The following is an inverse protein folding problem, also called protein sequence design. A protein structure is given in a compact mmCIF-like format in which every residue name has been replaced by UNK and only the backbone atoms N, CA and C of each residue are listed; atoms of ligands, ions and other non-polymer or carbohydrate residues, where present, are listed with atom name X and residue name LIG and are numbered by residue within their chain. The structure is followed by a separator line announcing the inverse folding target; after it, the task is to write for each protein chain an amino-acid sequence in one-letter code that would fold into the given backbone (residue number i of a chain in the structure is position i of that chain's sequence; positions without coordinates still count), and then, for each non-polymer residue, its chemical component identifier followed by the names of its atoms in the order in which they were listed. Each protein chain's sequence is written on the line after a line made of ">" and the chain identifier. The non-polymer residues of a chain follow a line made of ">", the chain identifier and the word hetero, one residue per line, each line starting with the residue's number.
data_IF_418943866017
#
_entry.id   IF_418943866017
#
_cell.length_a   1.000
_cell.length_b   1.000
_cell.length_c   1.000
_cell.angle_alpha   90.00
_cell.angle_beta   90.00
_cell.angle_gamma   90.00
#
_symmetry.space_group_name_H-M   'P 1'
#
loop_
_entity.id
_entity.type
_entity.pdbx_description
1 polymer ?
#
# COMPACT_ATOMS: atom_id res chain seq x y z
N UNK A 1 12.69 21.37 -12.49
CA UNK A 1 13.26 20.53 -11.42
C UNK A 1 15.08 19.77 -11.80
N UNK A 2 16.08 20.33 -11.13
CA UNK A 2 17.16 19.62 -11.23
C UNK A 2 16.50 18.09 -10.95
N UNK A 3 17.10 17.60 -12.64
CA UNK A 3 16.87 15.85 -12.46
C UNK A 3 18.19 15.45 -11.71
N UNK A 4 17.58 14.37 -10.73
CA UNK A 4 18.18 14.11 -9.69
C UNK A 4 17.86 12.36 -10.28
N UNK A 5 19.51 11.76 -9.71
CA UNK A 5 19.34 10.22 -10.16
C UNK A 5 18.44 9.44 -8.70
N UNK A 6 18.23 9.94 -8.15
CA UNK A 6 17.45 9.57 -6.39
C UNK A 6 16.02 9.68 -7.07
N UNK A 7 15.62 8.23 -7.24
CA UNK A 7 14.12 7.55 -7.35
C UNK A 7 13.49 6.66 -6.14
N UNK A 8 14.47 6.75 -4.53
CA UNK A 8 14.34 6.19 -3.64
C UNK A 8 13.03 7.41 -2.61
N UNK A 9 12.28 6.10 -2.71
CA UNK A 9 10.77 6.71 -2.19
C UNK A 9 11.08 6.50 -0.66
N UNK A 10 10.97 5.44 -0.33
CA UNK A 10 11.21 4.48 1.36
C UNK A 10 12.68 3.92 1.33
N UNK A 11 13.33 4.37 2.30
CA UNK A 11 14.40 3.61 2.56
C UNK A 11 14.91 3.65 3.94
N UNK A 12 15.91 2.94 4.70
CA UNK A 12 16.50 2.54 5.85
C UNK A 12 18.10 2.74 5.58
N UNK A 13 18.47 3.83 6.64
CA UNK A 13 19.55 4.18 6.59
C UNK A 13 20.13 4.37 8.05
N UNK A 14 21.53 4.20 8.66
CA UNK A 14 22.33 4.27 9.61
C UNK A 14 23.30 3.40 10.22
N UNK A 15 23.88 4.06 10.92
CA UNK A 15 25.43 3.52 11.83
C UNK A 15 25.16 2.26 12.86
N UNK A 16 24.76 3.18 13.89
CA UNK A 16 23.80 2.43 15.19
C UNK A 16 22.68 2.32 15.21
N UNK A 17 21.52 3.26 14.79
CA UNK A 17 20.61 3.59 14.97
C UNK A 17 19.58 3.26 13.40
N UNK A 18 18.32 2.58 13.46
CA UNK A 18 17.82 2.89 12.21
C UNK A 18 16.87 4.02 11.95
N UNK A 19 17.14 4.58 10.99
CA UNK A 19 16.62 5.41 10.74
C UNK A 19 15.66 5.23 9.62
N UNK A 20 14.77 5.67 9.30
CA UNK A 20 13.28 5.32 8.39
C UNK A 20 13.54 6.87 7.36
N UNK A 21 13.73 6.89 5.88
CA UNK A 21 13.73 7.59 4.93
C UNK A 21 12.60 7.83 4.28
N UNK A 22 11.95 9.10 4.15
CA UNK A 22 11.01 9.10 3.27
C UNK A 22 11.29 10.33 2.15
N UNK A 23 11.28 9.85 1.04
CA UNK A 23 10.88 11.00 0.03
C UNK A 23 10.10 11.71 -0.06
N UNK A 24 10.28 13.01 -0.54
CA UNK A 24 9.13 13.77 -1.39
C UNK A 24 8.26 13.33 -2.55
N UNK A 25 8.96 12.65 -3.10
CA UNK A 25 8.69 11.92 -4.44
C UNK A 25 6.77 11.54 -4.56
N UNK A 26 5.99 11.31 -3.98
CA UNK A 26 4.81 11.35 -3.79
C UNK A 26 3.80 12.15 -3.74
N UNK A 27 4.15 13.27 -3.13
CA UNK A 27 3.72 14.64 -2.96
C UNK A 27 4.11 15.67 -4.00
N UNK A 28 5.39 15.47 -4.50
CA UNK A 28 5.71 15.98 -5.79
C UNK A 28 4.80 15.59 -7.02
N UNK A 29 4.77 14.12 -7.22
CA UNK A 29 3.70 13.60 -8.36
C UNK A 29 2.38 14.27 -7.99
N UNK A 30 1.47 13.95 -6.72
CA UNK A 30 0.45 14.38 -6.60
C UNK A 30 0.60 16.64 -6.95
N UNK A 31 1.47 16.44 -6.57
CA UNK A 31 1.06 18.31 -6.26
C UNK A 31 1.31 18.72 -8.08
N UNK A 32 1.95 17.87 -9.14
CA UNK A 32 1.64 17.69 -10.26
C UNK A 32 0.21 17.80 -11.05
N UNK A 33 -0.31 17.24 -10.26
CA UNK A 33 -1.69 16.93 -11.08
C UNK A 33 -2.63 18.71 -11.01
N UNK A 34 -3.33 18.51 -11.95
CA UNK A 34 -4.55 19.65 -12.23
C UNK A 34 -5.45 19.87 -11.09
N UNK A 35 -6.03 19.01 -11.15
CA UNK A 35 -6.62 18.67 -9.70
C UNK A 35 -7.05 17.50 -9.00
N UNK A 36 -5.88 17.34 -7.85
CA UNK A 36 -5.68 16.20 -7.49
C UNK A 36 -6.68 15.60 -6.64
N UNK A 37 -7.74 16.60 -6.16
CA UNK A 37 -8.71 16.17 -5.53
C UNK A 37 -10.01 15.08 -6.57
N UNK A 38 -9.52 15.38 -7.48
CA UNK A 38 -10.30 14.54 -8.86
C UNK A 38 -9.49 13.34 -9.57
N UNK A 39 -8.51 13.52 -8.71
CA UNK A 39 -7.27 12.42 -9.28
C UNK A 39 -7.61 10.88 -8.33
N UNK A 40 -7.85 9.77 -8.89
CA UNK A 40 -7.40 8.43 -8.08
C UNK A 40 -6.46 7.83 -8.09
N UNK A 41 -5.37 7.91 -7.74
CA UNK A 41 -4.63 6.86 -7.94
C UNK A 41 -4.37 5.58 -7.12
N UNK A 42 -3.95 4.66 -8.18
CA UNK A 42 -3.52 3.52 -7.44
C UNK A 42 -2.23 3.20 -7.87
N UNK A 43 -1.55 2.23 -6.57
CA UNK A 43 -0.55 1.53 -6.45
C UNK A 43 -0.16 -0.06 -6.44
N UNK A 44 0.37 0.24 -7.36
CA UNK A 44 0.84 -1.20 -7.67
C UNK A 44 2.39 -1.21 -7.02
N UNK A 45 2.69 -2.17 -6.35
CA UNK A 45 4.07 -2.50 -5.35
C UNK A 45 4.71 -4.10 -6.30
N UNK A 46 5.71 -3.82 -7.02
CA UNK A 46 6.48 -4.81 -7.24
C UNK A 46 7.81 -4.90 -6.90
N UNK A 47 8.13 -6.83 -6.46
CA UNK A 47 8.79 -6.93 -5.42
C UNK A 47 9.98 -7.89 -6.42
N UNK A 48 11.19 -7.68 -6.95
CA UNK A 48 12.02 -8.83 -7.31
C UNK A 48 11.75 -8.18 -8.95
N UNK A 49 12.77 -8.93 -9.41
CA UNK A 49 13.41 -8.67 -10.66
C UNK A 49 12.46 -8.45 -12.09
N UNK A 50 11.48 -7.25 -11.97
CA UNK A 50 10.65 -6.69 -12.95
C UNK A 50 11.27 -6.59 -14.34
N UNK A 51 12.16 -6.64 -14.51
CA UNK A 51 12.91 -6.25 -15.79
C UNK A 51 11.59 -5.53 -16.23
N UNK A 52 11.11 -5.40 -17.82
CA UNK A 52 10.24 -4.39 -18.50
C UNK A 52 9.38 -4.29 -18.00
N UNK A 53 8.98 -5.23 -16.94
CA UNK A 53 7.15 -5.22 -16.64
C UNK A 53 7.24 -3.70 -16.21
N UNK A 54 8.23 -2.57 -15.46
CA UNK A 54 7.78 -1.51 -15.11
C UNK A 54 7.38 -0.87 -16.31
N UNK A 55 6.52 0.56 -15.91
CA UNK A 55 6.83 1.52 -17.15
C UNK A 55 8.39 1.87 -17.54
N UNK A 56 8.15 2.30 -19.02
CA UNK A 56 9.72 2.70 -19.14
C UNK A 56 9.75 4.58 -19.31
N UNK A 57 10.23 4.63 -18.26
CA UNK A 57 10.20 6.22 -17.75
C UNK A 57 12.16 6.43 -17.79
N UNK A 58 12.37 7.70 -18.21
CA UNK A 58 13.49 8.17 -18.86
C UNK A 58 14.63 7.58 -17.98
N UNK A 59 15.70 6.52 -18.62
CA UNK A 59 16.68 6.24 -17.82
C UNK A 59 16.63 5.97 -16.24
N UNK A 60 16.12 4.82 -15.98
CA UNK A 60 16.92 4.48 -14.53
C UNK A 60 18.33 4.04 -15.00
N UNK A 61 19.16 4.56 -15.01
CA UNK A 61 20.51 4.37 -14.75
C UNK A 61 20.54 3.42 -13.10
N UNK A 62 21.51 2.26 -13.92
CA UNK A 62 21.72 1.50 -13.07
C UNK A 62 20.58 0.56 -11.72
N UNK A 63 19.82 -0.15 -11.96
CA UNK A 63 19.31 -0.28 -11.44
C UNK A 63 19.42 -1.40 -9.99
N UNK A 64 20.72 -1.59 -9.82
CA UNK A 64 21.78 -2.22 -8.74
C UNK A 64 22.15 -1.39 -7.80
N UNK A 65 21.94 0.18 -7.96
CA UNK A 65 22.10 0.61 -6.84
C UNK A 65 21.16 1.52 -6.29
N UNK A 66 20.05 1.35 -6.70
CA UNK A 66 18.79 1.56 -5.94
C UNK A 66 18.71 1.71 -4.35
N UNK A 67 19.12 2.27 -2.98
CA UNK A 67 18.61 2.55 -1.92
C UNK A 67 16.80 2.21 -1.31
N UNK A 68 16.46 0.78 -1.36
CA UNK A 68 14.97 1.00 -1.21
C UNK A 68 14.06 1.39 -1.55
N UNK A 69 12.77 1.16 -1.78
CA UNK A 69 11.59 1.53 -2.41
C UNK A 69 11.45 2.70 -3.54
N UNK A 70 11.41 2.37 -4.57
CA UNK A 70 11.20 3.50 -5.43
C UNK A 70 10.09 3.48 -6.00
N UNK A 71 9.78 5.44 -6.12
CA UNK A 71 8.32 5.17 -6.38
C UNK A 71 8.19 5.73 -8.27
N UNK A 72 7.54 5.35 -9.10
CA UNK A 72 7.19 6.04 -10.49
C UNK A 72 5.57 6.07 -10.59
N UNK A 73 5.75 7.22 -11.10
CA UNK A 73 4.17 7.71 -12.00
C UNK A 73 4.22 7.01 -13.26
N UNK A 74 3.16 5.78 -13.88
CA UNK A 74 2.95 5.49 -15.14
C UNK A 74 2.87 7.05 -16.19
N UNK A 75 3.60 7.17 -17.41
CA UNK A 75 3.29 8.38 -17.66
C UNK A 75 2.22 7.71 -19.00
N UNK A 76 1.69 6.82 -19.17
CA UNK A 76 0.60 6.83 -19.77
C UNK A 76 -1.08 6.57 -18.93
N UNK A 77 -0.81 7.03 -17.39
CA UNK A 77 -1.93 7.03 -17.23
C UNK A 77 -1.66 8.31 -15.93
N UNK A 78 -0.52 8.92 -16.47
CA UNK A 78 -0.10 10.38 -16.09
C UNK A 78 -1.37 11.48 -15.71
N UNK A 79 -2.51 11.77 -17.05
CA UNK A 79 -3.34 12.91 -17.19
C UNK A 79 -4.49 12.00 -17.11
N UNK A 80 -4.71 10.71 -16.67
CA UNK A 80 -5.97 10.08 -16.19
C UNK A 80 -6.77 10.36 -15.03
N UNK A 81 -7.95 10.21 -14.99
CA UNK A 81 -8.56 10.18 -13.80
C UNK A 81 -7.66 9.13 -12.51
N UNK A 82 -7.61 8.31 -13.21
CA UNK A 82 -6.88 7.39 -12.52
C UNK A 82 -5.42 7.11 -12.40
N UNK A 83 -4.38 7.96 -12.36
CA UNK A 83 -2.90 7.65 -12.16
C UNK A 83 -2.38 5.99 -11.51
N UNK A 84 -1.41 5.63 -12.33
CA UNK A 84 -1.28 4.73 -11.97
C UNK A 84 0.31 4.63 -11.14
N UNK A 85 0.29 4.44 -10.02
CA UNK A 85 1.78 4.47 -8.97
C UNK A 85 2.51 3.20 -9.08
N UNK A 86 4.03 3.00 -9.56
CA UNK A 86 4.69 2.01 -9.62
C UNK A 86 5.26 1.95 -8.50
N UNK A 87 5.47 1.16 -7.30
CA UNK A 87 6.56 1.12 -6.39
C UNK A 87 7.30 -0.08 -6.59
N UNK A 88 8.48 0.00 -6.65
CA UNK A 88 9.53 -1.12 -7.17
C UNK A 88 10.73 -1.31 -6.01
N UNK A 89 11.11 -2.71 -5.83
CA UNK A 89 12.21 -2.97 -5.41
C UNK A 89 12.85 -4.32 -5.99
N UNK A 90 14.17 -4.01 -6.20
CA UNK A 90 14.59 -5.60 -6.81
C UNK A 90 15.86 -5.90 -5.37
N UNK A 91 15.36 -7.47 -5.52
CA UNK A 91 16.07 -8.11 -4.45
C UNK A 91 17.05 -8.13 -4.18
N UNK A 92 18.08 -7.27 -3.98
CA UNK A 92 19.26 -7.40 -3.34
C UNK A 92 19.24 -7.17 -2.17
N UNK A 93 19.40 -8.48 -1.13
CA UNK A 93 19.08 -8.91 0.18
C UNK A 93 20.25 -7.56 0.53
N UNK A 94 19.71 -6.67 0.94
CA UNK A 94 20.58 -5.03 2.15
C UNK A 94 20.50 -6.03 3.04
N UNK A 95 21.46 -6.66 3.74
CA UNK A 95 22.39 -6.94 4.70
C UNK A 95 22.96 -5.70 5.39
N UNK A 96 22.99 -4.66 5.00
CA UNK A 96 23.89 -3.31 5.69
C UNK A 96 22.85 -2.42 5.07
N UNK A 97 23.30 -1.21 6.50
CA UNK A 97 22.64 0.17 6.45
C UNK A 97 23.69 1.00 5.22
N UNK A 98 23.10 1.51 4.89
CA UNK A 98 23.86 2.91 4.22
C UNK A 98 23.85 3.83 5.45
N UNK A 99 25.07 4.61 5.12
CA UNK A 99 25.05 5.85 5.85
C UNK A 99 24.00 6.70 5.78
N UNK A 100 23.82 7.73 6.53
CA UNK A 100 22.85 9.01 6.53
C UNK A 100 22.83 9.38 5.31
N UNK A 101 22.04 9.42 4.44
CA UNK A 101 22.33 9.95 3.30
C UNK A 101 22.25 11.97 3.30
N UNK A 102 23.72 12.42 2.98
CA UNK A 102 24.15 13.71 3.24
C UNK A 102 22.37 14.71 2.69
N UNK A 103 22.10 15.65 3.32
CA UNK A 103 20.94 16.70 2.55
C UNK A 103 20.96 16.88 1.28
N UNK A 104 20.49 15.96 0.64
CA UNK A 104 20.55 16.47 -1.36
C UNK A 104 19.35 17.71 -1.35
N UNK A 105 20.29 19.03 -2.07
CA UNK A 105 19.31 19.88 -2.38
C UNK A 105 18.20 19.43 -3.78
N UNK A 106 18.13 18.43 -3.65
CA UNK A 106 17.31 18.27 -5.13
C UNK A 106 15.81 17.91 -4.66
N UNK A 107 15.34 17.14 -3.57
CA UNK A 107 14.48 17.15 -3.22
C UNK A 107 13.96 16.60 -1.48
N UNK A 108 12.75 17.30 -1.01
CA UNK A 108 12.74 17.50 0.23
C UNK A 108 12.64 15.57 0.69
N UNK A 109 13.47 15.42 1.89
CA UNK A 109 13.04 14.30 2.76
C UNK A 109 13.11 14.51 4.33
N UNK A 110 12.17 13.46 4.66
CA UNK A 110 11.42 13.10 5.89
C UNK A 110 12.68 11.97 6.64
N UNK A 111 13.68 12.32 7.46
CA UNK A 111 14.10 11.28 8.20
C UNK A 111 13.79 11.33 9.87
N UNK A 112 13.64 9.52 10.21
CA UNK A 112 12.64 9.84 11.16
C UNK A 112 13.38 8.25 11.94
N UNK A 113 13.82 8.76 13.66
CA UNK A 113 14.20 7.16 13.77
C UNK A 113 12.63 6.06 14.96
N UNK A 114 13.61 5.06 14.18
CA UNK A 114 12.52 4.22 14.60
C UNK A 114 12.27 3.81 16.58
N UNK A 115 11.46 4.37 16.41
CA UNK A 115 11.43 4.49 18.31
C UNK A 115 10.76 3.20 18.49
N UNK A 116 10.53 2.06 17.75
CA UNK A 116 10.54 0.65 18.40
C UNK A 116 11.69 -0.31 18.20
N UNK A 117 11.45 -1.40 18.69
CA UNK A 117 12.70 -2.23 18.47
C UNK A 117 12.84 -2.89 17.51
N UNK A 118 13.64 -2.93 16.75
CA UNK A 118 13.74 -3.67 15.65
C UNK A 118 15.35 -4.39 15.52
N UNK A 119 14.96 -5.80 15.43
CA UNK A 119 16.42 -6.80 15.64
C UNK A 119 17.47 -6.94 14.53
N UNK A 120 16.97 -6.18 13.37
CA UNK A 120 17.44 -6.56 11.78
C UNK A 120 16.64 -5.71 11.10
N UNK A 121 17.64 -5.53 9.82
CA UNK A 121 17.40 -4.02 8.67
C UNK A 121 15.99 -5.11 7.87
N UNK A 122 16.47 -6.46 8.06
CA UNK A 122 15.37 -7.58 7.25
C UNK A 122 14.18 -7.48 8.15
N UNK A 123 13.90 -7.25 9.64
CA UNK A 123 12.88 -7.03 10.13
C UNK A 123 12.46 -5.55 9.89
N UNK A 124 12.70 -4.80 9.69
CA UNK A 124 12.71 -3.65 8.94
C UNK A 124 11.79 -3.42 8.09
N UNK A 125 12.08 -4.09 6.81
CA UNK A 125 12.22 -4.06 5.91
C UNK A 125 10.73 -4.97 5.19
N UNK A 126 10.57 -5.60 6.50
CA UNK A 126 9.41 -6.89 6.34
C UNK A 126 7.78 -5.82 6.99
N UNK A 127 8.77 -4.95 7.95
CA UNK A 127 7.33 -4.59 8.61
C UNK A 127 7.03 -3.04 7.82
N UNK A 128 7.74 -2.33 7.02
CA UNK A 128 7.53 -1.51 5.74
C UNK A 128 6.39 -1.81 4.96
N UNK A 129 6.74 -3.22 4.62
CA UNK A 129 6.18 -3.43 3.09
C UNK A 129 4.43 -3.76 4.14
N UNK A 130 4.44 -4.54 5.26
CA UNK A 130 3.35 -5.16 6.34
C UNK A 130 2.21 -4.05 6.57
N UNK A 131 2.94 -2.67 7.15
CA UNK A 131 2.46 -2.09 8.09
C UNK A 131 2.09 -0.69 7.54
N UNK A 132 3.05 0.33 6.46
CA UNK A 132 3.11 0.80 5.91
C UNK A 132 2.71 0.75 4.82
N UNK A 133 3.49 0.08 3.63
CA UNK A 133 3.15 0.05 2.03
C UNK A 133 1.69 -0.95 2.07
N UNK A 134 1.22 -1.64 2.54
CA UNK A 134 0.22 -2.87 2.31
C UNK A 134 -1.35 -1.85 2.41
N UNK A 135 -1.17 -0.96 3.48
CA UNK A 135 -2.46 -0.34 3.69
C UNK A 135 -2.91 0.50 2.42
N UNK A 136 -1.96 1.12 1.37
CA UNK A 136 -2.46 1.88 0.15
C UNK A 136 -2.03 1.12 -0.95
N UNK A 137 -1.17 -0.12 -0.79
CA UNK A 137 -1.10 -0.83 -2.49
C UNK A 137 -2.67 -1.33 -2.73
N UNK A 138 -3.32 -1.59 -3.85
CA UNK A 138 -3.74 -2.04 -5.00
C UNK A 138 -3.49 -3.81 -5.15
N UNK A 139 -2.26 -3.74 -5.53
CA UNK A 139 -1.65 -4.72 -5.95
C UNK A 139 -0.16 -4.85 -5.35
N UNK A 140 0.10 -5.83 -4.91
CA UNK A 140 1.87 -6.59 -4.69
C UNK A 140 1.61 -7.29 -5.87
N UNK A 141 2.98 -7.36 -6.55
CA UNK A 141 3.38 -8.32 -7.85
C UNK A 141 4.82 -8.83 -7.26
N UNK A 142 4.98 -10.80 -6.59
CA UNK A 142 5.85 -11.03 -6.87
C UNK A 142 6.57 -11.39 -8.25
N UNK A 143 7.57 -11.57 -8.51
CA UNK A 143 8.49 -12.42 -9.56
C UNK A 143 9.67 -12.66 -8.59
N UNK A 144 9.45 -14.26 -9.54
CA UNK A 144 10.03 -15.32 -9.04
C UNK A 144 10.95 -15.33 -10.35
N UNK A 145 12.24 -15.59 -10.26
CA UNK A 145 13.46 -15.57 -10.88
C UNK A 145 13.80 -16.97 -12.15
N UNK A 146 13.33 -18.03 -11.06
CA UNK A 146 13.84 -19.39 -11.43
C UNK A 146 12.25 -19.84 -11.00
N UNK A 147 12.33 -21.34 -11.67
CA UNK A 147 11.35 -22.42 -11.31
C UNK A 147 11.20 -22.84 -10.11
N UNK A 148 12.17 -22.67 -8.90
CA UNK A 148 12.03 -22.35 -7.58
C UNK A 148 12.28 -21.24 -6.88
N UNK A 149 11.10 -20.22 -7.30
CA UNK A 149 11.42 -19.36 -7.02
C UNK A 149 9.86 -18.79 -5.77
N UNK A 150 9.00 -20.18 -5.44
CA UNK A 150 8.00 -20.39 -4.98
C UNK A 150 8.04 -20.42 -3.46
N UNK A 151 9.17 -21.45 -3.03
CA UNK A 151 9.63 -21.66 -1.50
C UNK A 151 9.88 -19.56 -1.04
N UNK A 152 11.20 -19.40 -2.06
CA UNK A 152 11.64 -18.14 -2.00
C UNK A 152 10.18 -16.73 -1.35
N UNK A 153 8.95 -16.96 -2.57
CA UNK A 153 7.53 -16.23 -2.09
C UNK A 153 7.66 -16.57 -1.08
N UNK A 154 7.43 -17.71 -0.56
CA UNK A 154 6.70 -17.76 0.63
C UNK A 154 6.90 -17.47 2.37
N UNK A 155 8.37 -17.75 1.86
CA UNK A 155 9.39 -17.29 2.97
C UNK A 155 9.61 -15.80 3.15
N UNK A 156 9.09 -15.00 1.91
CA UNK A 156 9.05 -13.13 2.28
C UNK A 156 7.61 -13.11 2.87
N UNK A 157 6.53 -13.66 2.31
CA UNK A 157 5.18 -13.71 2.71
C UNK A 157 5.10 -14.25 4.31
N UNK A 158 5.85 -15.16 4.97
CA UNK A 158 5.41 -15.48 6.31
C UNK A 158 5.17 -14.83 6.99
N UNK A 159 6.79 -13.65 7.18
CA UNK A 159 7.05 -12.57 8.03
C UNK A 159 5.50 -11.55 7.93
N UNK A 160 5.08 -11.42 6.60
CA UNK A 160 4.08 -10.47 6.56
C UNK A 160 2.92 -10.95 7.12
N UNK A 161 2.34 -12.03 6.84
CA UNK A 161 1.59 -13.17 7.55
C UNK A 161 1.70 -12.74 8.89
N UNK A 162 2.25 -13.37 9.53
CA UNK A 162 2.51 -13.20 11.07
C UNK A 162 2.70 -12.02 11.64
N UNK A 163 2.66 -10.90 10.87
CA UNK A 163 2.87 -9.79 12.19
C UNK A 163 1.34 -8.91 11.33
N UNK A 164 0.32 -9.63 10.46
CA UNK A 164 -1.14 -9.52 10.58
C UNK A 164 -1.81 -10.05 11.22
N UNK A 165 -1.49 -10.36 12.43
CA UNK A 165 -2.06 -11.17 13.22
C UNK A 165 -2.68 -10.61 14.76
N UNK A 166 -2.57 -9.16 14.43
CA UNK A 166 -2.62 -8.15 15.27
C UNK A 166 -4.42 -8.56 15.49
N UNK A 167 -5.15 -8.66 16.67
CA UNK A 167 -6.80 -8.68 16.38
C UNK A 167 -7.67 -7.59 16.16
N UNK A 168 -7.34 -7.27 15.27
CA UNK A 168 -8.35 -5.91 14.95
C UNK A 168 -8.12 -6.16 13.28
N UNK A 169 -8.26 -7.52 12.56
CA UNK A 169 -8.47 -7.08 11.38
C UNK A 169 -9.60 -6.33 10.80
N UNK A 170 -8.98 -5.70 9.89
CA UNK A 170 -10.28 -4.51 8.54
C UNK A 170 -10.09 -5.07 7.62
N UNK A 171 -10.75 -6.24 7.06
CA UNK A 171 -10.29 -6.91 5.25
C UNK A 171 -10.46 -5.91 4.23
N UNK A 172 -11.14 -4.77 4.39
CA UNK A 172 -11.47 -4.18 3.20
C UNK A 172 -10.25 -3.23 3.06
N UNK A 173 -8.73 -3.31 3.67
CA UNK A 173 -7.93 -2.62 3.11
C UNK A 173 -6.63 -4.02 2.56
N UNK A 174 -7.07 -4.77 2.39
CA UNK A 174 -6.04 -5.93 1.56
C UNK A 174 -5.99 -6.43 0.32
N UNK A 175 -4.15 -5.92 -0.40
CA UNK A 175 -4.24 -5.33 -1.78
C UNK A 175 -4.33 -6.94 -1.87
N UNK A 176 -4.72 -7.05 -3.46
CA UNK A 176 -4.31 -8.42 -4.33
C UNK A 176 -3.42 -8.73 -4.76
N UNK A 177 -2.60 -10.03 -4.85
CA UNK A 177 -1.55 -10.69 -4.39
C UNK A 177 -1.93 -10.93 -5.93
N UNK A 178 -0.45 -10.81 -6.79
CA UNK A 178 0.06 -11.78 -8.32
C UNK A 178 1.13 -11.94 -7.94
N UNK A 179 1.53 -13.57 -8.57
CA UNK A 179 2.14 -14.31 -8.27
C UNK A 179 3.12 -14.31 -9.71
N UNK A 180 4.02 -14.23 -9.84
CA UNK A 180 4.45 -13.66 -11.53
C UNK A 180 5.84 -15.01 -11.54
N UNK A 181 5.67 -15.71 -12.40
CA UNK A 181 6.27 -16.79 -12.83
C UNK A 181 7.26 -16.73 -14.16
N UNK A 182 8.62 -17.44 -14.49
CA UNK A 182 9.31 -17.45 -15.48
C UNK A 182 8.04 -18.55 -16.50
N UNK A 183 8.32 -18.67 -17.37
CA UNK A 183 7.52 -19.07 -18.36
C UNK A 183 7.79 -20.51 -17.92
N UNK A 184 6.84 -21.52 -18.02
CA UNK A 184 6.97 -22.70 -17.71
C UNK A 184 6.27 -23.67 -18.67
N UNK A 185 6.04 -24.86 -19.15
CA UNK A 185 5.38 -25.45 -19.82
C UNK A 185 4.21 -27.02 -18.86
N UNK A 186 5.07 -27.06 -18.14
CA UNK A 186 4.60 -28.35 -17.33
C UNK A 186 3.72 -27.25 -15.87
N UNK A 187 3.52 -26.40 -15.63
CA UNK A 187 3.01 -25.98 -14.58
C UNK A 187 2.06 -25.28 -15.09
N UNK A 188 0.94 -24.59 -13.89
CA UNK A 188 -0.49 -24.58 -14.69
C UNK A 188 -0.57 -23.71 -12.95
N UNK A 189 -1.51 -22.43 -13.56
CA UNK A 189 -1.13 -21.28 -12.48
C UNK A 189 -1.90 -21.78 -11.25
N UNK A 190 -2.55 -22.61 -11.12
CA UNK A 190 -3.54 -23.58 -10.72
C UNK A 190 -2.65 -24.34 -9.39
N UNK A 191 -1.60 -25.03 -9.99
CA UNK A 191 -0.71 -25.99 -9.44
C UNK A 191 0.07 -24.87 -8.33
N UNK A 192 0.64 -23.89 -9.00
CA UNK A 192 1.81 -23.18 -8.26
C UNK A 192 0.48 -22.37 -7.45
N UNK A 193 -0.72 -21.79 -7.55
CA UNK A 193 -0.94 -21.61 -6.14
C UNK A 193 -1.47 -22.31 -5.42
N UNK A 194 -1.83 -23.48 -5.26
CA UNK A 194 -1.89 -24.77 -4.40
C UNK A 194 -0.51 -24.94 -3.54
N UNK A 195 0.57 -24.99 -4.16
CA UNK A 195 1.68 -25.08 -4.20
C UNK A 195 1.99 -23.65 -2.70
N UNK A 196 2.11 -22.78 -3.41
CA UNK A 196 1.62 -21.42 -2.55
C UNK A 196 1.09 -21.32 -1.45
N UNK A 197 -0.12 -21.83 -1.43
CA UNK A 197 -0.72 -22.02 0.05
C UNK A 197 -0.46 -22.87 0.69
N UNK A 198 0.13 -24.70 0.35
CA UNK A 198 0.64 -24.85 0.93
C UNK A 198 2.04 -25.05 1.97
N UNK A 199 2.49 -24.97 1.20
CA UNK A 199 4.04 -23.92 1.37
C UNK A 199 3.62 -22.60 2.71
N UNK A 200 2.69 -22.23 2.84
CA UNK A 200 2.47 -20.81 3.16
C UNK A 200 1.71 -22.13 4.64
N UNK A 201 1.08 -22.81 4.59
CA UNK A 201 0.39 -23.84 5.57
C UNK A 201 1.29 -24.22 6.50
N UNK A 202 2.28 -24.30 5.73
CA UNK A 202 3.36 -25.56 6.68
C UNK A 202 4.18 -24.69 7.43
N UNK A 203 4.56 -23.40 7.28
CA UNK A 203 5.34 -22.28 7.71
C UNK A 203 4.70 -21.77 8.55
N UNK A 204 3.44 -20.91 8.88
CA UNK A 204 2.42 -19.99 9.39
C UNK A 204 2.17 -20.98 10.69
N UNK A 205 2.51 -20.44 11.72
CA UNK A 205 2.30 -20.97 12.90
C UNK A 205 0.87 -20.77 13.18
N UNK A 206 -0.03 -20.30 12.49
CA UNK A 206 -1.52 -19.95 12.45
C UNK A 206 -2.08 -19.50 10.98
N UNK A 207 -2.95 -20.68 11.18
CA UNK A 207 -3.29 -20.66 9.58
C UNK A 207 -4.47 -19.08 9.47
N UNK A 208 -3.68 -18.36 8.45
CA UNK A 208 -4.21 -16.82 8.01
C UNK A 208 -4.00 -16.47 7.02
N UNK A 209 -4.69 -17.04 5.89
CA UNK A 209 -4.63 -16.74 4.57
C UNK A 209 -5.69 -15.20 4.20
N UNK A 210 -6.30 -14.59 5.28
CA UNK A 210 -6.55 -13.53 4.89
C UNK A 210 -5.70 -12.16 5.18
N UNK A 211 -5.29 -11.79 4.78
CA UNK A 211 -3.95 -11.09 4.45
C UNK A 211 -3.76 -10.31 3.11
N UNK A 212 -4.45 -11.25 1.83
CA UNK A 212 -4.61 -10.29 0.58
C UNK A 212 -5.92 -10.33 -0.11
N UNK A 213 -6.89 -9.94 -0.60
CA UNK A 213 -7.92 -10.00 -0.74
C UNK A 213 -8.21 -11.18 -2.47
N UNK A 214 -7.33 -11.37 -2.88
CA UNK A 214 -7.11 -12.37 -4.12
C UNK A 214 -5.69 -12.56 -3.74
N UNK A 215 -5.69 -14.17 -4.07
CA UNK A 215 -4.11 -14.20 -4.81
C UNK A 215 -4.33 -14.90 -6.23
N UNK A 216 -3.42 -14.48 -6.87
CA UNK A 216 -3.43 -14.67 -8.79
C UNK A 216 -2.23 -15.17 -8.91
N UNK A 217 -1.89 -15.87 -10.19
CA UNK A 217 -0.78 -16.46 -10.27
C UNK A 217 -0.63 -16.32 -11.98
N UNK A 218 0.43 -15.60 -12.57
CA UNK A 218 0.92 -15.41 -14.35
C UNK A 218 1.81 -16.33 -14.06
N UNK A 219 2.00 -16.74 -15.28
CA UNK A 219 3.20 -17.45 -15.70
C UNK A 219 3.59 -16.92 -17.36
N UNK A 220 4.96 -16.18 -17.30
CA UNK A 220 4.91 -15.49 -18.21
C UNK A 220 5.13 -16.13 -19.73
N UNK A 221 4.26 -16.26 -20.69
CA UNK A 221 4.26 -17.11 -21.74
C UNK A 221 4.73 -15.95 -22.92
N UNK A 222 3.76 -14.64 -22.60
CA UNK A 222 3.66 -13.65 -23.68
C UNK A 222 4.55 -12.91 -23.44
N UNK A 223 4.55 -11.60 -24.13
CA UNK A 223 5.17 -10.33 -24.08
C UNK A 223 5.32 -9.45 -22.96
N UNK A 224 6.38 -8.47 -22.54
CA UNK A 224 6.22 -8.08 -21.34
C UNK A 224 5.00 -6.63 -21.91
N UNK A 225 3.92 -6.72 -23.01
CA UNK A 225 2.47 -6.03 -23.03
C UNK A 225 1.68 -6.73 -22.35
N UNK A 226 1.81 -8.13 -22.58
CA UNK A 226 0.47 -9.06 -22.04
C UNK A 226 0.67 -9.12 -20.23
N UNK A 227 1.84 -8.77 -19.83
CA UNK A 227 2.77 -8.49 -18.66
C UNK A 227 1.74 -7.53 -18.05
N UNK A 228 2.21 -6.55 -18.64
CA UNK A 228 1.73 -5.26 -18.53
C UNK A 228 0.00 -4.84 -18.69
N UNK A 229 -0.34 -5.31 -19.46
CA UNK A 229 -1.88 -5.64 -19.23
C UNK A 229 -2.70 -6.48 -18.03
N UNK A 230 -2.04 -7.77 -17.82
CA UNK A 230 -2.07 -8.38 -16.59
C UNK A 230 -2.43 -7.36 -15.38
N UNK A 231 -1.07 -6.94 -14.95
CA UNK A 231 -0.81 -6.36 -13.71
C UNK A 231 -1.67 -5.30 -13.96
N UNK A 232 -2.58 -4.68 -14.93
CA UNK A 232 -3.46 -2.97 -15.04
C UNK A 232 -4.55 -3.90 -14.57
N UNK A 233 -5.20 -5.14 -15.23
CA UNK A 233 -6.10 -5.62 -14.60
C UNK A 233 -6.57 -6.00 -13.53
N UNK A 234 -5.95 -6.73 -12.56
CA UNK A 234 -5.69 -7.39 -11.44
C UNK A 234 -5.70 -5.71 -10.61
N UNK A 235 -4.71 -4.73 -10.83
CA UNK A 235 -5.32 -3.32 -10.51
C UNK A 235 -6.66 -2.44 -10.78
N UNK A 236 -7.22 -3.10 -12.19
CA UNK A 236 -8.11 -2.05 -11.94
C UNK A 236 -9.54 -2.33 -11.29
N UNK A 237 -9.75 -4.03 -11.22
CA UNK A 237 -10.23 -4.95 -10.27
C UNK A 237 -9.94 -4.35 -9.01
N UNK A 238 -9.09 -4.45 -7.78
CA UNK A 238 -8.57 -3.83 -6.59
C UNK A 238 -8.99 -2.35 -6.99
N UNK A 239 -9.06 -1.51 -7.98
CA UNK A 239 -9.55 -0.30 -7.55
C UNK A 239 -11.46 0.02 -7.86
N UNK A 240 -12.28 -1.07 -8.57
CA UNK A 240 -13.27 -1.25 -8.46
C UNK A 240 -13.96 -2.34 -7.22
N UNK A 241 -13.09 -2.84 -6.78
CA UNK A 241 -13.72 -3.18 -5.30
C UNK A 241 -12.74 -1.63 -4.50
N UNK A 242 -12.64 -1.26 -4.19
CA UNK A 242 -11.86 0.05 -3.57
C UNK A 242 -12.91 0.99 -4.18
N UNK A 243 -14.23 1.17 -4.76
CA UNK A 243 -14.88 1.94 -5.28
C UNK A 243 -16.12 1.70 -5.09
N UNK A 244 -16.50 0.50 -5.22
CA UNK A 244 -17.57 -0.27 -5.01
C UNK A 244 -17.69 -0.27 -3.23
N UNK A 245 -16.81 -0.02 -2.85
CA UNK A 245 -16.69 -0.52 -0.86
C UNK A 245 -16.51 1.35 0.01
N UNK A 246 -16.52 2.28 -1.80
CA UNK A 246 -16.83 3.87 -0.89
C UNK A 246 -14.79 3.77 -0.26
N UNK A 247 -14.16 3.02 -0.63
CA UNK A 247 -12.62 3.72 0.30
C UNK A 247 -11.65 4.23 -0.71
N UNK A 248 -11.58 4.50 -2.13
CA UNK A 248 -11.10 4.59 -2.38
C UNK A 248 -10.19 6.34 -2.16
N UNK A 249 -9.31 6.38 -2.25
CA UNK A 249 -8.45 7.67 -1.95
C UNK A 249 -7.80 8.49 -3.21
N UNK A 250 -8.46 9.90 -3.06
CA UNK A 250 -7.86 10.80 -4.08
C UNK A 250 -6.47 11.58 -4.03
N UNK A 251 -5.76 12.08 -4.71
CA UNK A 251 -4.72 12.05 -4.73
C UNK A 251 -4.15 13.23 -3.24
N UNK A 252 -5.28 13.79 -3.02
CA UNK A 252 -4.83 14.62 -1.89
C UNK A 252 -5.41 13.72 -0.43
N UNK A 253 -6.09 12.93 -0.24
CA UNK A 253 -5.99 12.10 0.57
C UNK A 253 -5.29 11.13 1.28
N UNK A 254 -4.68 10.77 -0.25
CA UNK A 254 -3.51 9.13 -0.34
C UNK A 254 -2.37 10.43 0.30
N UNK A 255 -1.86 10.92 0.05
CA UNK A 255 -0.73 11.79 0.39
C UNK A 255 -0.86 11.89 1.91
N UNK A 256 -2.21 12.71 2.28
CA UNK A 256 -2.25 13.08 3.77
C UNK A 256 -2.38 12.00 4.35
N UNK A 257 -2.90 10.62 4.07
CA UNK A 257 -2.93 9.69 5.23
C UNK A 257 -1.36 8.70 5.06
N UNK A 258 -0.96 8.99 3.79
CA UNK A 258 0.51 8.19 4.01
C UNK A 258 1.50 8.84 4.59
N UNK A 259 1.75 10.13 4.59
CA UNK A 259 2.74 11.04 5.50
C UNK A 259 1.88 10.76 6.90
N UNK A 260 0.84 10.51 7.33
CA UNK A 260 0.33 10.43 8.89
C UNK A 260 0.71 8.58 9.08
N UNK A 261 0.85 7.75 8.22
CA UNK A 261 1.35 6.72 8.36
C UNK A 261 2.26 6.37 8.58
N UNK A 262 3.66 7.11 7.76
CA UNK A 262 5.07 7.16 8.11
C UNK A 262 5.38 7.44 9.29
N UNK A 263 4.55 8.80 9.49
CA UNK A 263 4.69 9.13 11.37
C UNK A 263 4.06 7.82 12.21
N UNK A 264 3.45 7.16 11.98
CA UNK A 264 3.10 6.71 12.69
C UNK A 264 3.98 5.23 13.27
N UNK A 265 4.35 4.99 11.67
CA UNK A 265 5.27 3.99 11.22
C UNK A 265 6.69 3.98 11.82
N UNK A 266 7.54 4.77 11.98
CA UNK A 266 8.33 5.13 12.38
C UNK A 266 8.13 5.30 14.68
N UNK A 267 6.88 5.33 15.18
CA UNK A 267 6.69 5.95 16.31
C UNK A 267 6.57 4.14 17.14
N UNK A 268 5.56 3.70 16.23
CA UNK A 268 4.98 2.50 17.07
C UNK A 268 5.78 1.33 16.15
N UNK A 269 6.08 -0.04 16.57
CA UNK A 269 6.54 -1.23 16.66
C UNK A 269 4.73 -2.69 15.97
N UNK A 270 3.83 -2.42 16.94
CA UNK A 270 2.97 -3.38 16.83
C UNK A 270 1.74 -3.19 16.42
N UNK A 271 1.69 -1.60 16.59
CA UNK A 271 0.34 -1.40 16.13
C UNK A 271 -0.01 -1.18 14.61
N UNK A 272 -1.67 -1.20 14.00
CA UNK A 272 -1.42 -1.11 12.24
C UNK A 272 -2.23 0.15 12.52
N UNK A 273 -1.48 1.01 11.33
CA UNK A 273 -2.35 2.12 10.74
C UNK A 273 -3.82 2.06 11.05
N UNK A 274 -4.34 2.85 11.41
CA UNK A 274 -6.00 3.03 11.10
C UNK A 274 -6.03 4.40 10.36
N UNK A 275 -6.27 4.11 9.03
CA UNK A 275 -6.59 5.04 8.10
C UNK A 275 -8.51 6.00 8.91
N UNK A 276 -9.07 5.51 9.71
CA UNK A 276 -9.90 6.46 9.59
C UNK A 276 -9.97 7.12 11.13
N UNK A 277 -8.91 6.36 11.86
CA UNK A 277 -8.83 7.52 12.96
C UNK A 277 -8.12 8.42 12.58
N UNK A 278 -6.81 8.14 11.62
CA UNK A 278 -6.17 9.11 11.09
C UNK A 278 -6.93 10.48 10.33
N UNK A 279 -8.09 9.80 8.97
CA UNK A 279 -8.72 10.81 8.46
C UNK A 279 -9.58 11.82 9.58
N UNK A 280 -9.49 11.45 11.00
CA UNK A 280 -10.53 12.23 11.46
C UNK A 280 -9.56 12.96 12.88
N UNK A 281 -8.54 12.74 12.23
CA UNK A 281 -7.18 13.53 13.24
C UNK A 281 -7.71 14.84 13.71
N UNK A 282 -8.16 15.67 12.87
CA UNK A 282 -8.45 17.38 13.05
C UNK A 282 -10.00 17.58 13.28
N UNK A 283 -10.80 16.34 13.24
CA UNK A 283 -12.30 16.22 13.63
C UNK A 283 -12.73 15.23 14.53
N UNK A 284 -11.78 14.98 15.48
CA UNK A 284 -12.77 13.28 16.22
C UNK A 284 -14.03 13.29 16.66
N UNK A 285 -14.50 12.04 16.79
CA UNK A 285 -15.60 11.65 17.43
C UNK A 285 -16.25 12.18 18.07
N UNK A 286 -17.09 13.30 18.61
CA UNK A 286 -17.48 13.29 19.61
C UNK A 286 -17.50 12.06 20.59
N UNK A 287 -16.94 12.13 22.36
CA UNK A 287 -17.14 10.61 22.90
C UNK A 287 -18.57 10.76 23.29
N UNK A 288 -19.60 11.42 23.31
CA UNK A 288 -20.88 11.37 23.64
C UNK A 288 -22.03 11.01 22.35
N UNK A 289 -21.17 10.92 21.05
CA UNK A 289 -22.06 10.54 20.19
C UNK A 289 -22.93 9.12 20.32
N UNK A 290 -22.32 7.90 20.79
CA UNK A 290 -22.98 6.76 21.65
C UNK A 290 -24.25 7.44 21.97
N UNK A 291 -24.34 7.66 23.14
CA UNK A 291 -25.09 8.35 23.89
C UNK A 291 -26.18 9.04 23.23
N UNK A 292 -26.04 9.94 22.90
CA UNK A 292 -27.18 10.74 21.79
C UNK A 292 -27.91 10.17 20.95
N UNK A 293 -26.91 8.57 20.42
CA UNK A 293 -27.31 7.77 19.15
C UNK A 293 -28.07 6.70 19.82
N UNK A 294 -28.17 6.43 20.90
CA UNK A 294 -28.74 5.67 21.77
C UNK A 294 -29.87 6.17 22.32
N UNK A 295 -30.02 7.20 23.06
CA UNK A 295 -31.21 8.46 23.19
C UNK A 295 -32.04 8.36 22.27
N UNK A 296 -31.89 8.84 20.50
CA UNK A 296 -32.17 9.44 19.66
C UNK A 296 -33.60 7.64 19.42
N UNK A 297 -32.34 6.66 19.20
CA UNK A 297 -33.21 5.56 18.97
C UNK A 297 -33.83 4.57 19.57
N UNK A 298 -33.67 5.17 20.88
CA UNK A 298 -34.52 4.45 22.16
C UNK A 298 -36.34 5.37 21.64
N UNK A 299 -36.00 6.67 21.62
CA UNK A 299 -37.44 6.95 21.49
C UNK A 299 -38.39 7.57 19.57
N UNK A 300 -37.67 6.64 19.19
CA UNK A 300 -38.52 5.29 17.82
C UNK A 300 -38.90 4.81 18.69
N UNK A 301 -40.02 4.79 18.06
CA UNK A 301 -41.05 3.63 18.66
C UNK A 301 -41.86 3.17 17.26
N UNK A 302 -41.68 3.47 16.14
CA UNK A 302 -42.71 2.66 15.24
C UNK A 302 -41.55 2.65 13.85
N UNK A 303 -41.68 1.42 13.01
CA UNK A 303 -40.78 0.93 12.01
C UNK A 303 -40.65 2.51 10.41
N UNK A 304 -41.68 3.04 10.73
CA UNK A 304 -41.88 4.18 10.11
C UNK A 304 -41.02 5.23 10.10
N UNK A 305 -41.13 5.79 12.00
CA UNK A 305 -40.35 6.96 12.43
C UNK A 305 -38.62 6.48 11.83
N UNK A 306 -38.33 5.05 12.11
CA UNK A 306 -36.69 4.45 12.11
C UNK A 306 -36.51 4.83 10.86
N UNK A 307 -37.53 4.49 9.81
CA UNK A 307 -37.23 4.62 8.14
C UNK A 307 -37.41 6.05 7.75
N UNK A 308 -38.37 6.83 7.77
CA UNK A 308 -38.65 7.72 7.40
C UNK A 308 -37.67 9.01 7.99
N UNK A 309 -37.44 9.09 9.59
CA UNK A 309 -36.66 10.06 10.17
C UNK A 309 -35.28 9.20 10.45
N UNK A 310 -35.09 9.23 11.64
CA UNK A 310 -34.09 8.41 12.18
C UNK A 310 -33.05 8.09 11.48
N UNK A 311 -33.06 6.77 10.85
CA UNK A 311 -32.15 6.56 9.71
C UNK A 311 -31.33 7.75 8.40
N UNK A 312 -32.05 8.49 7.77
CA UNK A 312 -31.92 9.12 7.15
C UNK A 312 -31.16 10.44 8.01
N UNK A 313 -31.94 10.95 9.17
CA UNK A 313 -31.18 11.93 9.78
C UNK A 313 -29.78 11.74 10.36
N UNK A 314 -29.66 10.57 11.49
CA UNK A 314 -28.46 9.87 11.39
C UNK A 314 -27.51 10.05 10.52
N UNK A 315 -27.28 9.33 9.10
CA UNK A 315 -26.95 9.33 7.82
C UNK A 315 -26.55 10.44 7.62
N UNK A 316 -27.44 11.75 7.33
CA UNK A 316 -27.15 13.24 7.47
C UNK A 316 -26.08 13.86 8.44
N UNK A 317 -26.34 13.33 9.36
CA UNK A 317 -25.03 14.01 10.61
C UNK A 317 -23.91 13.39 10.40
N UNK A 318 -23.82 12.43 10.09
CA UNK A 318 -22.34 11.80 9.76
C UNK A 318 -21.87 11.73 8.46
N UNK A 319 -22.76 12.62 7.03
CA UNK A 319 -22.53 12.61 5.88
C UNK A 319 -21.62 14.12 6.02
N UNK A 320 -22.31 15.10 7.12
CA UNK A 320 -22.35 16.87 7.44
C UNK A 320 -20.89 16.34 8.00
N UNK A 321 -20.47 15.65 9.09
CA UNK A 321 -20.04 15.82 9.93
C UNK A 321 -18.38 14.39 9.57
N UNK A 322 -18.14 14.15 8.64
CA UNK A 322 -17.28 13.18 7.54
C UNK A 322 -17.08 14.26 6.53
N UNK A 323 -17.39 15.59 6.45
CA UNK A 323 -17.15 16.58 5.34
C UNK A 323 -16.11 17.01 6.19
N UNK A 324 -15.02 16.81 5.97
CA UNK A 324 -13.66 17.61 5.78
C UNK A 324 -13.48 19.15 4.85
N UNK A 325 -13.86 20.34 5.54
CA UNK A 325 -13.76 21.43 5.02
C UNK A 325 -12.18 21.43 3.78
N UNK A 326 -11.10 20.75 3.78
CA UNK A 326 -10.06 20.78 3.24
C UNK A 326 -10.51 19.91 1.54
N UNK A 327 -11.54 19.75 1.55
CA UNK A 327 -11.74 19.59 -0.38
C UNK A 327 -12.95 20.14 -0.69
N UNK A 328 -12.73 21.14 -1.28
CA UNK A 328 -13.64 21.84 -1.77
C UNK A 328 -14.64 21.18 -3.49
N UNK A 329 -15.95 21.35 -2.33
CA UNK A 329 -16.84 21.01 -3.62
C UNK A 329 -16.45 21.89 -4.84
N UNK A 330 -16.39 20.87 -6.52
CA UNK A 330 -16.42 21.79 -7.64
C UNK A 330 -17.16 20.38 -8.39
#
# INVERSE_FOLDING_TARGET
>A
MRTCNHTSWLSFHGNDQIMFRQASTLSDIFTSFDAPAKRFPSLAVVIGNAGNALPSTRKCTNLQDQEGLSLQLDPDTAFSDQPALFAHENFSRRTKLSPEPMPSVCHRHAMRELQWQVSSLAEAVDSLYCRLVRPFADIVCFFAAADDGIPQIADKLVPWLEQSNSRNRRPLLYPRLLVILAPSEKRTPTQVKMQLVQLLKQQLKSPVIDSFSMVSVYIRHGSDQTLRDRIKRETDLAKDFRARNHISLNAVHFDRLFRHACDHFARTGEAQFDMLAASRLHRPVPRGLHIHLADLLTNVDTYEDMTAFAAPFIARCHALDNYAWDVPYQ
#
